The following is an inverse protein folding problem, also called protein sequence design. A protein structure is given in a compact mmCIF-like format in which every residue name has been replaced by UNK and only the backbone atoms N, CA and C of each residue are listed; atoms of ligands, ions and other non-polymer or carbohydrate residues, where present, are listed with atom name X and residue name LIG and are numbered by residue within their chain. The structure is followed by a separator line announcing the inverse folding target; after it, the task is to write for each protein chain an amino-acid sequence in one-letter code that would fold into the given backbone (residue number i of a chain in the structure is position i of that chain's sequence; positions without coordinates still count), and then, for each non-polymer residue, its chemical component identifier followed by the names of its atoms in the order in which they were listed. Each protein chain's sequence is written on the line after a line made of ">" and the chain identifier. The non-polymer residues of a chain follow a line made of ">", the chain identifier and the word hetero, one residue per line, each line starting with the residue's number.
data_IF_668689452596
#
_entry.id   IF_668689452596
#
_cell.length_a   1.000
_cell.length_b   1.000
_cell.length_c   1.000
_cell.angle_alpha   90.00
_cell.angle_beta   90.00
_cell.angle_gamma   90.00
#
_symmetry.space_group_name_H-M   'P 1'
#
loop_
_entity.id
_entity.type
_entity.pdbx_description
1 polymer ?
#
# COMPACT_ATOMS: atom_id res chain seq x y z
N UNK A 1 5.60 22.70 -15.38
CA UNK A 1 5.55 22.00 -17.01
C UNK A 1 5.02 20.58 -16.22
N UNK A 2 3.67 20.07 -16.88
CA UNK A 2 3.34 18.72 -16.87
C UNK A 2 4.50 17.67 -17.31
N UNK A 3 4.71 16.87 -16.68
CA UNK A 3 5.53 15.56 -16.90
C UNK A 3 4.41 14.42 -17.66
N UNK A 4 3.49 14.17 -17.11
CA UNK A 4 2.26 13.34 -17.79
C UNK A 4 0.75 14.18 -17.65
N UNK A 5 0.51 14.29 -18.65
CA UNK A 5 -0.86 14.48 -19.11
C UNK A 5 -1.94 13.13 -19.20
N UNK A 6 -3.00 12.89 -18.90
CA UNK A 6 -3.91 11.77 -19.39
C UNK A 6 -5.51 12.45 -19.46
N UNK A 7 -5.61 12.19 -20.16
CA UNK A 7 -6.85 13.20 -20.99
C UNK A 7 -8.23 12.50 -21.71
N UNK A 8 -9.32 13.00 -21.44
CA UNK A 8 -10.95 11.99 -21.68
C UNK A 8 -10.67 10.15 -21.60
N UNK A 9 -10.08 9.75 -20.56
CA UNK A 9 -9.72 8.56 -20.56
C UNK A 9 -10.77 7.75 -19.74
N UNK A 10 -11.35 6.32 -20.83
CA UNK A 10 -12.39 5.99 -20.48
C UNK A 10 -11.71 4.60 -20.85
N UNK A 11 -12.48 3.79 -19.90
CA UNK A 11 -12.25 2.19 -20.00
C UNK A 11 -13.62 1.59 -19.27
N UNK A 12 -13.79 0.16 -19.96
CA UNK A 12 -15.16 -0.61 -19.75
C UNK A 12 -14.43 -1.70 -20.09
N UNK A 13 -15.01 -2.93 -18.97
CA UNK A 13 -14.72 -4.61 -18.99
C UNK A 13 -16.08 -4.68 -19.32
N UNK A 14 -16.57 -6.06 -20.09
CA UNK A 14 -17.77 -7.22 -20.24
C UNK A 14 -18.82 -5.98 -19.97
N UNK A 15 -18.87 -4.49 -20.53
CA UNK A 15 -20.23 -3.99 -19.98
C UNK A 15 -20.10 -2.83 -18.57
N UNK A 16 -19.12 -3.41 -18.13
CA UNK A 16 -19.29 -2.64 -16.76
C UNK A 16 -17.61 -1.00 -17.21
N UNK A 17 -18.44 0.23 -16.74
CA UNK A 17 -17.32 1.00 -17.10
C UNK A 17 -16.87 1.49 -15.60
N UNK A 18 -15.91 0.81 -15.97
CA UNK A 18 -13.99 1.07 -14.77
C UNK A 18 -13.95 2.75 -14.47
N UNK A 19 -13.56 3.31 -15.75
CA UNK A 19 -13.14 4.73 -16.30
C UNK A 19 -14.43 5.48 -17.53
N UNK A 20 -14.54 6.87 -16.86
CA UNK A 20 -15.31 7.65 -18.06
C UNK A 20 -15.25 8.77 -17.81
N UNK A 21 -14.34 9.26 -19.04
CA UNK A 21 -13.93 10.84 -18.76
C UNK A 21 -13.09 11.02 -18.37
N UNK A 22 -12.01 10.71 -17.58
CA UNK A 22 -11.16 10.60 -16.16
C UNK A 22 -9.66 11.15 -17.01
N UNK A 23 -9.50 12.86 -16.18
CA UNK A 23 -8.09 13.58 -16.27
C UNK A 23 -7.07 12.98 -15.17
N UNK A 24 -6.14 12.95 -15.90
CA UNK A 24 -5.11 13.24 -14.38
C UNK A 24 -3.81 13.82 -14.99
N UNK A 25 -3.19 15.13 -14.01
CA UNK A 25 -1.92 15.80 -14.76
C UNK A 25 -1.48 15.64 -13.61
N UNK A 26 -0.09 15.77 -13.88
CA UNK A 26 1.05 15.45 -12.79
C UNK A 26 2.11 16.52 -13.33
N UNK A 27 3.07 17.44 -12.71
CA UNK A 27 3.81 18.53 -12.73
C UNK A 27 5.29 18.22 -12.71
N UNK A 28 5.89 18.21 -13.43
CA UNK A 28 7.28 17.73 -13.13
C UNK A 28 8.00 17.79 -11.50
N UNK A 29 8.81 16.88 -11.20
CA UNK A 29 9.37 17.47 -9.75
C UNK A 29 7.91 17.30 -8.09
N UNK A 30 6.67 16.68 -9.01
CA UNK A 30 5.93 16.82 -7.75
C UNK A 30 5.58 15.21 -7.24
N UNK A 31 5.10 15.29 -6.17
CA UNK A 31 4.63 14.05 -5.55
C UNK A 31 3.19 14.46 -5.73
N UNK A 32 2.30 13.73 -6.59
CA UNK A 32 0.96 13.49 -6.96
C UNK A 32 0.06 12.73 -6.50
N UNK A 33 -0.76 13.35 -5.20
CA UNK A 33 -1.63 12.20 -4.37
C UNK A 33 -2.94 11.41 -5.50
N UNK A 34 -3.46 10.22 -5.79
CA UNK A 34 -4.23 9.76 -6.30
C UNK A 34 -4.92 9.26 -5.42
N UNK A 35 -6.09 9.32 -5.46
CA UNK A 35 -7.46 9.00 -4.25
C UNK A 35 -8.15 8.62 -4.79
N UNK A 36 -9.14 7.99 -3.55
CA UNK A 36 -10.59 7.36 -4.25
C UNK A 36 -10.58 6.44 -3.31
N UNK A 37 -12.05 5.63 -2.95
CA UNK A 37 -12.19 4.39 -2.54
C UNK A 37 -11.62 3.37 -3.44
N UNK A 38 -11.80 2.11 -2.51
CA UNK A 38 -11.12 0.77 -3.36
C UNK A 38 -12.31 0.36 -4.68
N UNK A 39 -12.14 0.27 -6.02
CA UNK A 39 -12.93 0.42 -6.66
C UNK A 39 -13.10 1.45 -7.69
N UNK A 40 -12.70 2.96 -7.27
CA UNK A 40 -12.50 4.13 -7.70
C UNK A 40 -12.44 4.77 -9.05
N UNK A 41 -11.46 3.09 -9.35
CA UNK A 41 -10.80 3.14 -10.98
C UNK A 41 -9.16 3.44 -11.23
N UNK A 42 -8.66 3.75 -9.69
CA UNK A 42 -6.87 4.10 -9.51
C UNK A 42 -6.03 2.71 -10.48
N UNK A 43 -6.11 1.78 -10.00
CA UNK A 43 -5.71 0.73 -10.39
C UNK A 43 -5.64 0.59 -11.99
N UNK A 44 -6.66 0.54 -12.74
CA UNK A 44 -7.35 0.89 -14.19
C UNK A 44 -6.53 2.18 -14.73
N UNK A 45 -6.50 3.21 -14.36
CA UNK A 45 -6.08 4.43 -14.76
C UNK A 45 -4.45 4.02 -14.54
N UNK A 46 -3.68 3.47 -13.67
CA UNK A 46 -2.28 3.18 -13.11
C UNK A 46 -2.05 2.18 -14.31
N UNK A 47 -2.77 1.26 -14.51
CA UNK A 47 -2.40 0.00 -15.43
C UNK A 47 -2.56 0.40 -17.22
N UNK A 48 -3.78 1.57 -17.35
CA UNK A 48 -3.30 1.98 -18.64
C UNK A 48 -2.15 3.15 -18.77
N UNK A 49 -1.80 3.85 -17.75
CA UNK A 49 -0.71 4.49 -17.89
C UNK A 49 0.53 3.70 -18.57
N UNK A 50 0.63 2.67 -17.72
CA UNK A 50 2.08 1.58 -17.33
C UNK A 50 1.39 0.73 -18.49
N UNK A 51 0.72 0.71 -19.60
CA UNK A 51 0.72 -0.21 -20.84
C UNK A 51 0.27 -1.59 -20.55
N UNK A 52 -0.41 -1.94 -19.28
CA UNK A 52 -0.76 -3.22 -18.92
C UNK A 52 -2.29 -3.39 -19.85
N UNK A 53 -3.29 -2.35 -19.61
CA UNK A 53 -4.49 -2.95 -20.46
C UNK A 53 -4.17 -1.60 -21.35
N UNK A 54 -5.28 -1.80 -22.38
CA UNK A 54 -5.33 -0.55 -23.47
C UNK A 54 -6.58 0.46 -23.04
N UNK A 55 -6.53 1.69 -23.37
CA UNK A 55 -7.85 2.61 -22.88
C UNK A 55 -8.66 2.10 -24.01
N UNK A 56 -9.78 2.62 -23.66
CA UNK A 56 -11.03 2.49 -25.10
C UNK A 56 -11.27 3.93 -26.03
N UNK A 57 -10.99 4.91 -24.92
CA UNK A 57 -10.64 6.66 -25.59
C UNK A 57 -9.69 7.42 -24.81
N UNK A 58 -9.31 8.42 -25.04
CA UNK A 58 -8.24 9.29 -24.67
C UNK A 58 -6.97 9.72 -25.28
N UNK A 59 -6.49 9.95 -24.66
CA UNK A 59 -4.83 10.50 -25.17
C UNK A 59 -4.07 10.55 -23.74
N UNK A 60 -2.58 9.86 -23.69
CA UNK A 60 -1.87 10.01 -22.77
C UNK A 60 -0.54 10.71 -23.41
N UNK A 61 -0.10 11.89 -22.75
CA UNK A 61 0.92 12.51 -23.03
C UNK A 61 2.28 12.13 -21.92
N UNK A 62 3.53 11.67 -21.98
CA UNK A 62 4.63 11.96 -21.06
C UNK A 62 5.70 12.52 -21.73
N UNK A 63 6.06 13.48 -20.52
CA UNK A 63 7.58 13.63 -21.06
C UNK A 63 7.68 14.66 -22.52
N UNK A 64 6.39 15.32 -22.89
CA UNK A 64 6.00 15.92 -24.26
C UNK A 64 5.64 14.99 -25.30
N UNK A 65 6.03 13.65 -25.35
CA UNK A 65 5.47 12.81 -26.12
C UNK A 65 4.22 12.05 -26.48
N UNK A 66 3.50 11.70 -27.26
CA UNK A 66 1.79 11.45 -27.17
C UNK A 66 2.31 9.74 -27.03
N UNK A 67 1.39 8.83 -26.61
CA UNK A 67 1.36 7.30 -26.07
C UNK A 67 0.32 6.63 -26.82
N UNK A 68 -0.49 6.93 -27.64
CA UNK A 68 -1.67 6.88 -27.42
C UNK A 68 -2.41 4.92 -27.39
N UNK A 69 -1.35 4.13 -27.88
CA UNK A 69 -1.86 2.59 -27.11
C UNK A 69 -0.30 2.15 -26.79
N UNK A 70 0.30 2.82 -25.79
CA UNK A 70 1.22 2.18 -24.41
C UNK A 70 1.24 0.77 -24.17
N UNK A 71 2.98 0.27 -24.48
CA UNK A 71 2.80 -1.41 -23.88
C UNK A 71 3.66 -1.01 -22.45
N UNK A 72 3.96 -1.78 -21.60
CA UNK A 72 5.00 -2.17 -20.83
C UNK A 72 6.28 -1.65 -21.13
N UNK A 73 6.81 -2.31 -22.08
CA UNK A 73 8.53 -2.05 -22.23
C UNK A 73 8.51 -0.41 -22.85
N UNK A 74 7.14 0.14 -23.90
CA UNK A 74 7.61 1.43 -23.70
C UNK A 74 7.62 2.70 -22.81
N UNK A 75 6.60 2.35 -21.94
CA UNK A 75 6.45 3.04 -20.96
C UNK A 75 7.60 2.61 -19.85
N UNK A 76 8.19 2.04 -19.62
CA UNK A 76 9.53 2.00 -18.99
C UNK A 76 10.65 2.48 -19.71
N UNK A 77 10.77 2.25 -20.54
CA UNK A 77 12.06 3.10 -21.65
C UNK A 77 11.52 4.41 -21.43
N UNK A 78 10.45 5.06 -21.86
CA UNK A 78 9.74 6.14 -21.39
C UNK A 78 10.18 7.03 -19.95
N UNK A 79 10.50 6.53 -19.17
CA UNK A 79 10.63 6.51 -17.84
C UNK A 79 9.80 6.21 -16.25
N UNK A 80 8.64 5.77 -16.99
CA UNK A 80 7.39 5.45 -15.54
C UNK A 80 7.92 4.00 -15.31
N UNK A 81 7.93 4.12 -13.57
CA UNK A 81 8.27 2.68 -13.27
C UNK A 81 6.53 2.06 -12.35
N UNK A 82 6.69 1.02 -12.09
CA UNK A 82 5.58 0.67 -11.01
C UNK A 82 5.59 -0.03 -9.72
N UNK A 83 6.01 0.53 -8.56
CA UNK A 83 6.05 -0.06 -7.12
C UNK A 83 4.79 -0.03 -6.52
N UNK A 84 4.63 -1.60 -6.62
CA UNK A 84 3.06 -2.53 -6.51
C UNK A 84 3.03 -2.43 -4.66
N UNK A 85 1.84 -2.44 -4.28
CA UNK A 85 1.33 -2.46 -2.77
C UNK A 85 1.97 -3.98 -2.31
N UNK A 86 2.05 -4.85 -3.15
CA UNK A 86 2.71 -6.40 -2.52
C UNK A 86 4.37 -6.34 -3.67
N UNK A 87 5.66 -6.25 -2.40
CA UNK A 87 6.05 -6.21 -3.10
C UNK A 87 7.31 -7.14 -3.95
N UNK A 88 7.20 -6.76 -5.29
CA UNK A 88 7.80 -7.82 -6.11
C UNK A 88 9.81 -7.90 -6.51
N UNK A 89 10.14 -9.06 -5.46
CA UNK A 89 11.37 -9.03 -5.38
C UNK A 89 11.51 -10.15 -5.54
N UNK A 90 12.69 -10.99 -5.80
CA UNK A 90 12.74 -12.51 -5.68
C UNK A 90 13.39 -13.06 -4.81
N UNK A 91 13.37 -13.09 -3.71
CA UNK A 91 13.43 -13.67 -2.23
C UNK A 91 14.61 -14.47 -2.49
N UNK A 92 15.14 -15.23 -3.36
CA UNK A 92 15.98 -16.35 -3.36
C UNK A 92 16.93 -15.72 -4.37
N UNK A 93 17.55 -14.49 -4.93
CA UNK A 93 18.35 -13.87 -5.32
C UNK A 93 18.95 -13.16 -4.24
N UNK A 94 20.05 -12.66 -4.25
CA UNK A 94 20.77 -11.22 -4.23
C UNK A 94 20.25 -9.79 -4.31
N UNK A 95 20.46 -9.15 -3.35
CA UNK A 95 19.76 -7.54 -3.66
C UNK A 95 20.81 -7.02 -4.92
N UNK A 96 21.79 -7.48 -4.90
CA UNK A 96 22.31 -6.61 -6.26
C UNK A 96 21.52 -7.60 -7.71
N UNK A 97 21.43 -8.86 -7.22
CA UNK A 97 20.64 -9.43 -8.50
C UNK A 97 19.53 -8.97 -8.83
N UNK A 98 18.72 -8.80 -7.68
CA UNK A 98 17.26 -7.92 -8.35
C UNK A 98 17.18 -6.99 -8.30
N UNK A 99 18.63 -6.08 -8.81
CA UNK A 99 18.30 -4.70 -9.05
C UNK A 99 18.99 -4.49 -10.09
N UNK A 100 19.64 -5.50 -10.69
CA UNK A 100 20.07 -5.90 -12.32
C UNK A 100 19.04 -6.85 -12.97
N UNK A 101 17.99 -7.53 -12.67
CA UNK A 101 17.12 -8.33 -13.14
C UNK A 101 16.67 -8.17 -14.37
N UNK A 102 17.14 -9.11 -15.31
CA UNK A 102 16.78 -8.44 -16.76
C UNK A 102 17.99 -7.93 -17.91
N UNK A 103 18.36 -6.86 -17.00
CA UNK A 103 19.56 -5.93 -17.13
C UNK A 103 21.13 -6.13 -16.54
N UNK A 104 21.44 -7.74 -16.53
CA UNK A 104 22.54 -7.79 -16.43
C UNK A 104 23.90 -7.27 -16.57
N UNK A 105 24.55 -6.83 -16.10
CA UNK A 105 26.21 -6.48 -16.28
C UNK A 105 26.86 -7.65 -17.21
N UNK A 106 27.17 -7.60 -18.25
CA UNK A 106 28.40 -8.64 -18.75
C UNK A 106 29.62 -8.22 -18.77
N UNK A 107 31.29 -9.05 -18.78
CA UNK A 107 32.06 -8.73 -19.22
C UNK A 107 31.87 -8.74 -20.81
N UNK A 108 33.72 -8.58 -21.66
CA UNK A 108 33.64 -8.34 -22.60
C UNK A 108 33.46 -10.17 -23.12
N UNK A 109 33.80 -11.21 -22.37
CA UNK A 109 33.84 -12.30 -22.35
C UNK A 109 31.96 -13.10 -21.86
N UNK A 110 31.12 -11.95 -22.38
CA UNK A 110 29.85 -12.74 -22.16
C UNK A 110 29.32 -12.92 -20.68
N UNK A 111 29.99 -13.52 -19.89
CA UNK A 111 29.46 -13.80 -18.60
C UNK A 111 29.41 -12.44 -17.81
N UNK A 112 28.18 -12.75 -16.31
CA UNK A 112 27.86 -11.47 -15.60
C UNK A 112 29.48 -10.85 -14.37
N UNK A 113 29.06 -9.85 -15.06
CA UNK A 113 30.04 -8.84 -14.04
C UNK A 113 29.81 -8.45 -12.72
N UNK A 114 29.74 -9.36 -11.51
CA UNK A 114 29.23 -9.25 -10.27
C UNK A 114 29.57 -8.42 -9.54
N UNK A 115 31.58 -7.99 -9.71
CA UNK A 115 31.87 -7.02 -8.97
C UNK A 115 31.10 -5.29 -9.38
N UNK A 116 31.28 -5.56 -10.65
CA UNK A 116 30.81 -4.20 -11.55
C UNK A 116 28.58 -4.04 -10.98
N UNK A 117 28.37 -5.05 -10.79
CA UNK A 117 27.01 -5.23 -10.60
C UNK A 117 26.81 -4.71 -8.42
N UNK A 118 27.86 -5.17 -7.89
CA UNK A 118 27.73 -5.03 -6.55
C UNK A 118 28.34 -3.77 -6.47
N UNK A 119 29.45 -3.12 -7.05
CA UNK A 119 29.78 -1.19 -6.98
C UNK A 119 28.38 -0.73 -7.17
N UNK A 120 28.01 -1.00 -8.48
CA UNK A 120 27.19 0.03 -9.32
C UNK A 120 25.32 -0.01 -8.10
N UNK A 121 25.36 -0.80 -7.45
CA UNK A 121 24.55 -1.14 -6.44
C UNK A 121 24.76 -0.17 -4.84
N UNK A 122 25.73 -0.79 -4.71
CA UNK A 122 26.40 -0.05 -3.02
C UNK A 122 26.46 1.46 -3.64
N UNK A 123 27.04 2.22 -4.88
CA UNK A 123 26.69 3.59 -5.23
C UNK A 123 25.29 3.96 -5.23
N UNK A 124 24.18 3.21 -5.85
CA UNK A 124 23.14 3.43 -5.79
C UNK A 124 22.25 3.82 -4.43
N UNK A 125 22.68 2.65 -3.32
CA UNK A 125 22.13 2.60 -2.30
C UNK A 125 22.53 3.74 -1.16
N UNK A 126 24.17 3.99 -1.30
CA UNK A 126 24.82 5.26 -0.68
C UNK A 126 24.12 6.73 -1.48
N UNK A 127 23.84 6.99 -2.56
CA UNK A 127 23.51 8.02 -3.04
C UNK A 127 21.68 8.44 -2.60
N UNK A 128 21.24 7.18 -2.45
CA UNK A 128 19.60 6.94 -2.07
C UNK A 128 19.55 7.25 -0.34
N UNK A 129 20.99 7.16 0.46
CA UNK A 129 20.94 7.09 2.16
C UNK A 129 19.85 5.74 2.50
N UNK A 130 20.42 4.44 1.61
CA UNK A 130 19.72 3.21 1.79
C UNK A 130 20.99 2.09 2.36
N UNK A 131 20.29 1.80 3.96
CA UNK A 131 21.40 0.41 4.53
C UNK A 131 20.77 -0.66 4.12
N UNK A 132 21.56 -0.55 3.10
CA UNK A 132 21.18 -2.71 2.35
C UNK A 132 22.76 -3.03 1.97
N UNK A 133 23.17 -4.22 2.04
CA UNK A 133 24.18 -4.63 2.05
C UNK A 133 23.54 -5.48 0.42
N UNK A 134 24.50 -4.91 -0.71
CA UNK A 134 24.45 -5.50 -2.37
C UNK A 134 24.04 -7.21 -2.11
N UNK A 135 24.89 -7.60 -1.32
CA UNK A 135 25.62 -9.11 -0.51
C UNK A 135 24.25 -10.11 -0.48
N UNK A 136 24.20 -9.24 0.10
CA UNK A 136 22.68 -10.22 1.39
C UNK A 136 21.61 -10.41 0.33
N UNK A 137 21.06 -11.78 0.93
CA UNK A 137 19.96 -12.53 0.33
C UNK A 137 18.54 -11.62 0.80
N UNK A 138 17.88 -11.62 -0.81
CA UNK A 138 16.30 -10.51 -0.29
C UNK A 138 15.48 -11.34 0.39
N UNK A 139 15.48 -12.93 1.11
CA UNK A 139 14.74 -13.54 1.98
C UNK A 139 15.35 -13.14 3.52
N UNK A 140 16.35 -12.36 3.23
CA UNK A 140 16.73 -12.01 5.35
C UNK A 140 16.39 -10.46 4.86
N UNK A 141 16.05 -9.86 4.14
CA UNK A 141 15.29 -8.33 4.09
C UNK A 141 14.26 -7.83 5.12
N UNK A 142 13.92 -6.87 5.90
CA UNK A 142 12.50 -6.27 6.33
C UNK A 142 11.70 -6.70 5.22
N UNK A 143 10.21 -6.17 5.09
CA UNK A 143 10.00 -5.56 4.43
C UNK A 143 9.61 -3.45 3.77
N UNK A 144 10.06 -3.05 5.06
CA UNK A 144 10.66 -1.91 4.45
C UNK A 144 11.84 -1.79 3.78
N UNK A 145 12.61 -2.87 3.94
CA UNK A 145 13.93 -2.78 3.06
C UNK A 145 14.37 -3.48 1.59
N UNK A 146 13.04 -4.65 1.36
CA UNK A 146 12.40 -4.91 0.17
C UNK A 146 11.44 -3.95 -0.69
N UNK A 147 10.77 -2.78 0.11
CA UNK A 147 9.94 -1.84 -0.53
C UNK A 147 11.22 -0.75 -1.56
N UNK A 148 12.21 -0.52 -0.61
CA UNK A 148 13.31 0.04 -0.83
C UNK A 148 14.36 -0.29 -1.88
N UNK A 149 14.37 -1.33 -1.87
CA UNK A 149 14.86 -2.25 -3.10
C UNK A 149 13.70 -2.47 -4.31
N UNK A 150 12.84 -2.05 -4.47
CA UNK A 150 12.03 -2.08 -5.89
C UNK A 150 12.17 -0.54 -6.10
N UNK A 151 11.96 0.44 -5.23
CA UNK A 151 12.36 1.93 -5.41
C UNK A 151 13.57 1.85 -5.85
N UNK A 152 14.81 1.18 -5.52
CA UNK A 152 15.66 1.19 -5.93
C UNK A 152 16.39 0.73 -7.51
N UNK A 153 15.55 -0.23 -7.26
CA UNK A 153 15.60 -0.95 -8.97
C UNK A 153 14.74 -0.14 -10.09
N UNK A 154 13.84 0.24 -9.96
CA UNK A 154 13.13 1.48 -10.71
C UNK A 154 13.62 2.81 -11.10
N UNK A 155 14.79 3.36 -9.71
CA UNK A 155 15.55 4.39 -10.34
C UNK A 155 16.73 4.06 -10.85
N UNK A 156 17.32 2.85 -10.74
CA UNK A 156 18.41 2.18 -11.81
C UNK A 156 18.02 2.59 -13.11
N UNK A 157 17.00 2.01 -13.16
CA UNK A 157 16.44 2.09 -14.68
C UNK A 157 16.10 3.46 -15.04
N UNK A 158 16.34 4.54 -14.44
CA UNK A 158 16.42 5.61 -14.74
C UNK A 158 14.51 6.26 -15.07
N UNK A 159 13.67 5.62 -13.74
CA UNK A 159 12.30 6.15 -13.80
C UNK A 159 12.46 7.58 -13.57
N UNK A 160 11.51 8.23 -14.59
CA UNK A 160 11.46 9.78 -14.24
C UNK A 160 10.18 10.11 -13.43
N UNK A 161 9.52 9.54 -13.31
CA UNK A 161 7.94 8.97 -12.95
C UNK A 161 7.93 7.65 -12.41
N UNK A 162 7.42 8.01 -10.87
CA UNK A 162 7.25 6.31 -10.14
C UNK A 162 5.83 6.66 -9.93
N UNK A 163 5.21 5.44 -9.58
CA UNK A 163 3.68 4.77 -9.04
C UNK A 163 4.18 4.53 -8.08
N UNK A 164 3.50 4.85 -7.16
CA UNK A 164 3.81 3.88 -5.41
C UNK A 164 2.32 4.14 -5.24
N UNK A 165 2.06 2.38 -4.90
CA UNK A 165 0.71 1.79 -4.77
C UNK A 165 1.23 1.61 -3.32
N UNK A 166 0.14 2.18 -2.75
CA UNK A 166 0.35 1.74 -1.05
C UNK A 166 1.16 1.35 -0.31
N UNK A 167 2.59 2.22 -0.47
CA UNK A 167 4.00 2.16 -0.23
C UNK A 167 4.16 2.10 1.64
N UNK A 168 3.39 2.65 2.47
CA UNK A 168 3.33 2.39 3.42
C UNK A 168 2.20 1.36 3.98
N UNK A 169 2.11 0.44 3.60
CA UNK A 169 1.03 -0.42 4.61
C UNK A 169 1.67 -1.57 5.66
N UNK A 170 2.70 -1.95 5.30
CA UNK A 170 3.15 -3.12 6.57
C UNK A 170 4.36 -2.49 6.63
N UNK A 171 4.92 -0.93 6.96
CA UNK A 171 5.61 0.05 7.72
C UNK A 171 5.46 0.54 9.01
N UNK A 172 6.24 0.59 9.72
CA UNK A 172 6.25 1.60 10.91
C UNK A 172 6.20 2.56 10.76
N UNK A 173 5.65 3.57 11.90
CA UNK A 173 5.92 5.40 11.53
C UNK A 173 7.49 6.02 11.19
N UNK A 174 8.46 5.12 11.71
CA UNK A 174 10.03 5.58 11.99
C UNK A 174 9.97 4.98 9.98
N UNK A 175 9.49 4.14 9.84
CA UNK A 175 10.27 3.65 8.55
C UNK A 175 9.25 4.55 7.30
N UNK A 176 8.41 4.96 7.66
CA UNK A 176 7.28 5.62 6.69
C UNK A 176 8.13 7.14 6.49
N UNK A 177 8.46 7.58 7.63
CA UNK A 177 9.01 8.99 8.07
C UNK A 177 10.93 8.82 6.80
N UNK A 178 11.00 7.76 7.28
CA UNK A 178 12.54 7.44 6.85
C UNK A 178 12.49 7.19 5.13
N UNK A 179 11.39 6.83 4.54
CA UNK A 179 10.72 6.64 3.04
C UNK A 179 9.99 7.69 2.59
N UNK A 180 9.65 8.91 3.62
CA UNK A 180 9.12 10.37 3.02
C UNK A 180 10.58 10.86 2.95
N UNK A 181 11.61 10.92 3.90
CA UNK A 181 13.18 11.48 3.83
C UNK A 181 13.19 11.21 2.40
N UNK A 182 13.61 9.70 1.54
CA UNK A 182 13.94 9.13 0.70
C UNK A 182 13.31 10.21 -0.62
N UNK A 183 12.03 9.93 -0.27
CA UNK A 183 10.88 10.81 -1.94
C UNK A 183 10.96 11.89 -1.50
N UNK A 184 11.54 12.98 -0.82
CA UNK A 184 12.02 14.43 -1.15
C UNK A 184 13.23 14.76 -1.38
N UNK A 185 14.40 13.58 -1.11
CA UNK A 185 15.12 13.95 -2.07
C UNK A 185 15.28 13.85 -3.60
N UNK A 186 14.55 12.74 -3.86
CA UNK A 186 14.56 12.56 -5.27
C UNK A 186 13.76 13.25 -5.64
N UNK A 187 12.58 14.12 -5.08
CA UNK A 187 11.41 15.04 -6.08
C UNK A 187 12.41 16.24 -6.45
N UNK A 188 13.28 16.58 -5.07
CA UNK A 188 14.30 17.75 -5.04
C UNK A 188 15.49 17.47 -6.61
N UNK A 189 15.91 16.22 -7.00
CA UNK A 189 16.12 15.54 -8.13
C UNK A 189 15.79 15.33 -9.12
N UNK A 190 14.32 15.96 -9.12
CA UNK A 190 13.37 16.09 -10.45
C UNK A 190 12.86 14.95 -10.63
N UNK A 191 12.59 13.95 -9.72
CA UNK A 191 11.99 12.74 -9.85
C UNK A 191 10.22 13.02 -9.58
N UNK A 192 9.17 12.81 -10.41
CA UNK A 192 7.77 13.17 -10.03
C UNK A 192 7.50 11.65 -9.11
N UNK A 193 6.40 11.88 -8.65
CA UNK A 193 5.60 10.64 -7.83
C UNK A 193 4.08 10.37 -7.77
N UNK A 194 3.51 9.08 -8.45
CA UNK A 194 1.86 9.42 -8.42
C UNK A 194 1.87 8.43 -7.11
N UNK A 195 1.30 8.93 -5.85
CA UNK A 195 1.53 8.36 -4.84
C UNK A 195 -0.15 8.09 -4.53
N UNK A 196 -0.28 6.97 -4.39
CA UNK A 196 -1.98 6.90 -3.97
C UNK A 196 -1.54 5.70 -2.67
N UNK A 197 -2.37 6.37 -2.15
CA UNK A 197 -3.16 6.09 -0.49
C UNK A 197 -4.29 6.70 -0.11
N UNK A 198 -4.46 5.50 0.89
CA UNK A 198 -5.94 5.92 1.40
C UNK A 198 -5.49 6.77 3.14
N UNK A 199 -4.93 7.14 3.49
CA UNK A 199 -4.11 7.71 4.73
C UNK A 199 -3.84 8.86 4.67
N UNK A 200 -4.83 9.64 4.85
CA UNK A 200 -4.89 11.37 4.98
C UNK A 200 -3.63 11.92 5.35
N UNK A 201 -3.41 11.53 6.93
CA UNK A 201 -2.12 12.08 7.08
C UNK A 201 -1.09 11.79 6.41
N UNK A 202 -0.74 10.82 5.99
CA UNK A 202 0.30 10.39 4.74
C UNK A 202 0.56 11.64 3.73
N UNK A 203 -1.13 11.77 2.97
CA UNK A 203 -1.29 12.16 2.25
C UNK A 203 -0.50 14.03 2.45
N UNK A 204 -1.73 14.26 3.10
CA UNK A 204 -1.11 15.78 3.70
C UNK A 204 0.28 16.20 4.00
N UNK A 205 1.07 14.95 4.48
CA UNK A 205 2.68 15.09 4.87
C UNK A 205 3.34 14.94 3.82
N UNK A 206 2.95 14.36 2.62
CA UNK A 206 4.37 14.30 1.38
C UNK A 206 3.80 14.94 -0.03
N UNK A 207 2.75 14.63 -0.19
CA UNK A 207 2.04 15.26 -1.31
C UNK A 207 1.85 16.71 -1.53
N UNK A 208 2.18 17.30 -3.09
CA UNK A 208 2.14 18.02 -3.37
C UNK A 208 0.70 18.95 -3.63
N UNK A 209 0.08 17.97 -4.73
CA UNK A 209 -1.04 18.18 -5.54
C UNK A 209 -2.26 17.10 -5.30
N UNK A 210 -3.47 16.38 -5.40
CA UNK A 210 -3.97 15.66 -5.73
C UNK A 210 -4.85 15.21 -6.73
N UNK A 211 -5.68 14.58 -6.94
CA UNK A 211 -6.69 13.99 -7.97
C UNK A 211 -7.51 12.91 -7.20
N UNK A 212 -9.11 12.97 -6.93
CA UNK A 212 -9.91 12.59 -6.67
C UNK A 212 -10.82 11.51 -7.84
N UNK A 213 -10.81 10.51 -7.95
CA UNK A 213 -11.33 9.46 -8.50
C UNK A 213 -12.69 8.81 -7.66
N UNK A 214 -13.94 8.76 -7.80
CA UNK A 214 -15.12 8.47 -7.84
C UNK A 214 -16.06 7.61 -8.46
N UNK A 215 -16.26 6.51 -8.31
CA UNK A 215 -17.27 5.13 -8.83
C UNK A 215 -16.56 5.65 -10.89
N UNK A 216 -15.19 5.63 -11.05
CA UNK A 216 -14.39 5.79 -12.20
C UNK A 216 -15.03 6.93 -12.60
N UNK A 217 -15.40 8.07 -12.56
CA UNK A 217 -15.27 9.42 -12.37
C UNK A 217 -14.09 10.39 -11.99
N UNK A 218 -13.85 10.84 -12.96
CA UNK A 218 -12.77 12.55 -12.05
C UNK A 218 -14.15 12.93 -10.92
N UNK A 219 -13.56 13.93 -10.34
CA UNK A 219 -13.92 14.41 -8.92
C UNK A 219 -13.66 15.69 -8.64
N UNK A 220 -12.08 16.01 -8.47
CA UNK A 220 -11.46 17.15 -7.99
C UNK A 220 -10.22 16.83 -7.96
N UNK A 221 -9.51 17.96 -8.75
CA UNK A 221 -8.15 18.41 -8.43
C UNK A 221 -7.95 19.03 -7.73
N UNK A 222 -6.43 19.47 -7.42
CA UNK A 222 -6.23 20.87 -6.50
C UNK A 222 -4.45 21.01 -5.88
N UNK A 223 -4.08 21.77 -5.14
CA UNK A 223 -3.38 22.06 -3.91
C UNK A 223 -3.39 21.23 -3.05
N UNK A 224 -2.61 20.62 -2.07
CA UNK A 224 -2.89 20.21 -1.21
C UNK A 224 -3.01 20.70 0.41
N UNK A 225 -2.09 21.91 0.20
CA UNK A 225 -2.33 23.16 0.67
C UNK A 225 -3.27 23.84 0.98
N UNK A 226 -4.00 23.80 0.15
CA UNK A 226 -5.25 24.56 -0.29
C UNK A 226 -6.97 24.07 0.17
N UNK A 227 -6.53 22.66 0.25
CA UNK A 227 -8.02 21.64 0.77
C UNK A 227 -7.69 21.23 2.29
N UNK A 228 -8.81 20.26 2.79
CA UNK A 228 -8.58 20.24 3.98
C UNK A 228 -8.92 18.77 3.71
N UNK A 229 -8.26 17.80 4.98
CA UNK A 229 -9.09 16.32 4.71
C UNK A 229 -10.03 15.78 4.98
N UNK A 230 -11.83 17.14 5.24
CA UNK A 230 -12.94 16.86 5.06
C UNK A 230 -13.13 16.91 3.77
N UNK A 231 -12.56 17.68 3.32
CA UNK A 231 -13.42 18.02 1.39
C UNK A 231 -12.59 16.96 0.98
N UNK A 232 -11.49 16.37 1.11
CA UNK A 232 -10.64 15.13 0.27
C UNK A 232 -12.17 14.10 0.36
N UNK A 233 -12.29 13.69 1.83
CA UNK A 233 -12.69 12.48 2.25
C UNK A 233 -14.77 12.88 1.65
N UNK A 234 -15.19 13.58 1.91
CA UNK A 234 -16.11 14.06 0.97
C UNK A 234 -16.46 13.96 -0.39
N UNK A 235 -15.27 14.07 -1.38
CA UNK A 235 -14.98 14.05 -2.93
C UNK A 235 -14.93 12.76 -2.89
N UNK A 236 -14.42 11.86 -2.05
CA UNK A 236 -14.48 10.28 -2.33
C UNK A 236 -15.25 9.71 -1.88
N UNK A 237 -16.04 9.78 -0.82
CA UNK A 237 -17.20 8.93 -0.77
C UNK A 237 -18.55 9.35 -0.53
N UNK A 238 -18.80 10.73 -1.53
CA UNK A 238 -19.74 11.59 -1.41
C UNK A 238 -20.44 12.50 -0.07
N UNK A 239 -21.06 13.70 0.22
CA UNK A 239 -21.57 13.78 1.14
C UNK A 239 -23.04 13.37 1.64
N UNK A 240 -23.80 12.29 0.91
CA UNK A 240 -24.65 11.43 1.49
C UNK A 240 -24.06 10.14 2.47
N UNK A 241 -22.93 10.13 2.69
CA UNK A 241 -22.26 9.31 3.73
C UNK A 241 -21.39 9.78 4.51
N UNK A 242 -21.10 11.27 4.78
CA UNK A 242 -20.18 11.99 5.98
C UNK A 242 -21.02 11.92 6.75
N UNK A 243 -22.01 12.70 6.87
CA UNK A 243 -23.21 12.77 8.21
C UNK A 243 -24.01 11.81 8.65
N UNK A 244 -23.60 10.47 8.35
CA UNK A 244 -25.06 9.44 8.33
C UNK A 244 -24.32 9.11 10.24
N UNK A 245 -24.67 8.81 10.66
CA UNK A 245 -25.08 7.96 12.51
C UNK A 245 -25.21 7.08 11.80
N UNK A 246 -24.33 5.67 11.21
CA UNK A 246 -24.96 3.82 11.02
C UNK A 246 -24.84 3.66 12.29
N UNK A 247 -24.68 3.98 13.75
CA UNK A 247 -24.91 3.60 14.81
C UNK A 247 -25.96 3.53 15.40
N UNK A 248 -27.05 2.16 15.01
CA UNK A 248 -28.27 2.81 15.72
C UNK A 248 -27.64 1.51 17.17
N UNK A 249 -28.18 2.38 18.44
CA UNK A 249 -28.14 1.77 19.33
C UNK A 249 -28.87 0.32 19.42
N UNK A 250 -28.52 -0.81 19.43
CA UNK A 250 -29.05 -2.31 19.62
C UNK A 250 -29.32 -2.36 21.38
N UNK A 251 -30.39 -2.96 21.57
CA UNK A 251 -30.52 -3.59 23.15
C UNK A 251 -29.74 -4.64 22.92
N UNK A 252 -28.82 -4.85 24.05
CA UNK A 252 -27.25 -5.84 23.83
C UNK A 252 -28.61 -7.19 24.70
N UNK A 253 -28.29 -7.84 24.39
CA UNK A 253 -28.77 -9.11 25.44
C UNK A 253 -27.48 -10.04 26.27
N UNK A 254 -27.84 -11.07 26.74
CA UNK A 254 -27.12 -11.57 27.54
C UNK A 254 -25.88 -11.79 26.95
N UNK A 255 -24.91 -12.40 28.78
CA UNK A 255 -23.55 -12.08 28.19
C UNK A 255 -23.26 -13.54 27.43
N UNK A 256 -22.19 -13.52 26.34
CA UNK A 256 -22.26 -14.81 25.39
C UNK A 256 -21.16 -15.34 25.79
N UNK A 257 -20.10 -14.44 25.84
CA UNK A 257 -18.19 -14.76 26.00
C UNK A 257 -17.97 -13.24 27.77
N UNK A 258 -17.77 -14.62 28.23
CA UNK A 258 -16.48 -13.79 29.66
C UNK A 258 -14.91 -14.36 29.48
N UNK A 259 -14.21 -13.61 29.48
CA UNK A 259 -13.18 -13.56 30.01
C UNK A 259 -12.43 -13.65 31.12
N UNK A 260 -12.43 -14.42 32.59
CA UNK A 260 -11.64 -14.11 33.39
C UNK A 260 -10.46 -14.07 34.24
N UNK A 261 -9.48 -13.00 34.05
CA UNK A 261 -7.51 -13.18 34.64
C UNK A 261 -7.33 -14.26 33.47
N UNK A 262 -7.18 -13.86 31.92
CA UNK A 262 -7.03 -14.40 30.98
C UNK A 262 -5.64 -13.70 30.53
N UNK A 263 -5.16 -15.44 30.23
CA UNK A 263 -3.63 -14.70 30.15
C UNK A 263 -3.09 -15.86 29.47
N UNK A 264 -2.10 -15.46 28.28
CA UNK A 264 -1.27 -16.05 27.36
C UNK A 264 0.22 -15.28 27.11
N UNK A 265 0.41 -16.09 25.72
CA UNK A 265 1.40 -15.44 25.59
C UNK A 265 1.42 -13.92 24.97
N UNK A 266 2.26 -12.97 25.26
CA UNK A 266 2.25 -11.74 25.25
C UNK A 266 1.25 -11.14 25.73
N UNK A 267 0.08 -11.43 26.41
CA UNK A 267 -0.94 -10.57 27.09
C UNK A 267 -0.37 -11.43 28.84
N UNK A 268 -1.37 -10.45 29.83
CA UNK A 268 -2.17 -11.05 31.07
C UNK A 268 -2.39 -10.98 32.07
N UNK A 269 -4.30 -11.14 32.59
CA UNK A 269 -4.81 -11.05 33.30
C UNK A 269 -5.78 -9.72 32.62
N UNK A 270 -6.17 -10.31 31.56
CA UNK A 270 -7.30 -9.78 31.21
C UNK A 270 -8.91 -10.23 31.35
N UNK A 271 -9.49 -9.33 31.44
CA UNK A 271 -11.07 -9.81 32.35
C UNK A 271 -11.98 -9.15 31.44
N UNK A 272 -12.74 -9.59 30.04
CA UNK A 272 -14.17 -8.70 29.64
C UNK A 272 -14.78 -9.61 29.78
N UNK A 273 -16.17 -9.25 29.10
CA UNK A 273 -17.56 -9.55 28.64
C UNK A 273 -18.13 -9.26 27.15
N UNK A 274 -18.61 -9.97 26.61
CA UNK A 274 -19.07 -9.82 24.60
C UNK A 274 -20.66 -10.61 25.26
N UNK A 275 -21.61 -9.27 24.85
CA UNK A 275 -22.70 -9.86 25.20
C UNK A 275 -23.67 -10.12 23.45
N UNK A 276 -24.92 -10.39 23.71
CA UNK A 276 -24.99 -10.87 22.26
C UNK A 276 -25.42 -9.71 21.45
N UNK A 277 -24.74 -9.55 20.67
CA UNK A 277 -25.16 -8.37 19.64
C UNK A 277 -24.57 -7.11 19.61
N UNK A 278 -23.25 -7.07 20.37
CA UNK A 278 -22.51 -6.58 20.56
C UNK A 278 -21.00 -6.63 19.95
N UNK A 279 -20.48 -5.44 19.44
CA UNK A 279 -19.45 -5.08 18.74
C UNK A 279 -18.27 -4.71 19.77
N UNK A 280 -17.53 -5.52 19.89
CA UNK A 280 -16.34 -4.92 21.13
C UNK A 280 -14.92 -4.90 19.54
N UNK A 281 -14.56 -3.81 19.75
CA UNK A 281 -13.31 -3.44 19.24
C UNK A 281 -11.54 -3.41 19.99
N UNK A 282 -11.06 -4.35 19.76
CA UNK A 282 -9.43 -4.22 20.13
C UNK A 282 -8.19 -3.09 19.62
N UNK A 283 -8.10 -2.87 20.33
CA UNK A 283 -7.11 -1.38 19.68
C UNK A 283 -5.94 -1.37 20.32
N UNK A 284 -4.47 -0.71 19.70
CA UNK A 284 -3.87 -1.15 20.75
C UNK A 284 -2.53 -0.68 19.90
N UNK A 285 -1.38 -0.64 19.87
CA UNK A 285 0.15 -0.32 19.13
C UNK A 285 0.41 -1.91 18.82
N UNK A 286 1.35 -2.03 17.74
CA UNK A 286 1.98 -3.38 17.63
C UNK A 286 2.80 -3.82 18.42
N UNK A 287 2.63 -4.90 18.63
CA UNK A 287 2.86 -5.74 20.25
C UNK A 287 2.11 -5.47 21.46
N UNK A 288 0.97 -4.67 21.41
CA UNK A 288 0.04 -4.95 22.64
C UNK A 288 -0.18 -6.01 23.23
N UNK A 289 0.04 -7.01 22.11
CA UNK A 289 -0.64 -8.62 23.13
C UNK A 289 -2.52 -8.73 21.78
N UNK A 290 -3.16 -7.71 21.35
CA UNK A 290 -3.98 -7.80 21.21
C UNK A 290 -4.62 -9.25 20.16
N UNK A 291 -3.49 -9.66 19.35
CA UNK A 291 -3.47 -10.40 18.35
C UNK A 291 -3.53 -11.76 18.50
N UNK A 292 -2.72 -11.58 19.87
CA UNK A 292 -2.32 -12.80 20.65
C UNK A 292 -3.24 -13.20 21.72
N UNK A 293 -4.25 -12.24 21.83
CA UNK A 293 -5.56 -12.56 22.80
C UNK A 293 -6.26 -13.09 22.15
N UNK A 294 -6.60 -12.31 21.02
CA UNK A 294 -7.65 -13.36 19.81
C UNK A 294 -7.30 -14.90 19.45
N UNK A 295 -6.23 -14.88 19.19
CA UNK A 295 -5.75 -16.07 18.74
C UNK A 295 -5.58 -17.29 20.50
N UNK A 296 -5.42 -16.44 21.27
CA UNK A 296 -5.31 -17.38 22.47
C UNK A 296 -7.43 -17.93 22.68
N UNK A 297 -7.80 -16.74 22.32
CA UNK A 297 -9.66 -16.96 22.40
C UNK A 297 -9.87 -17.64 21.79
N UNK A 298 -9.31 -17.62 20.35
CA UNK A 298 -9.99 -18.94 19.55
C UNK A 298 -9.13 -19.82 19.33
N UNK A 299 -8.27 -20.53 20.44
CA UNK A 299 -7.30 -21.71 20.25
C UNK A 299 -6.29 -22.05 19.33
N UNK A 300 -5.87 -20.92 18.67
CA UNK A 300 -4.59 -21.13 18.20
C UNK A 300 -3.31 -21.27 19.02
N UNK A 301 -3.59 -19.98 19.59
CA UNK A 301 -2.52 -20.25 21.29
C UNK A 301 -2.87 -20.57 22.48
N UNK A 302 -2.30 -21.23 23.17
CA UNK A 302 -2.59 -22.42 24.47
C UNK A 302 -2.74 -21.07 25.43
N UNK A 303 -3.57 -21.06 26.10
CA UNK A 303 -4.33 -20.23 27.53
C UNK A 303 -2.69 -20.59 28.35
N UNK A 304 -2.52 -19.65 29.22
CA UNK A 304 -1.53 -19.86 30.41
C UNK A 304 -2.35 -19.74 31.30
N UNK A 305 -3.11 -18.86 31.65
CA UNK A 305 -4.00 -18.79 32.88
C UNK A 305 -5.36 -18.70 32.67
N UNK A 306 -6.06 -18.31 33.84
CA UNK A 306 -8.16 -18.10 33.64
C UNK A 306 -8.64 -18.35 32.86
N UNK A 307 -9.64 -18.06 32.71
CA UNK A 307 -10.91 -18.68 32.24
C UNK A 307 -11.01 -18.12 30.83
N UNK A 308 -12.25 -18.87 30.03
CA UNK A 308 -13.07 -18.66 28.88
C UNK A 308 -14.29 -19.33 28.94
N UNK A 309 -15.27 -18.56 29.25
CA UNK A 309 -16.73 -19.28 29.43
C UNK A 309 -17.66 -18.60 28.41
N UNK A 310 -18.28 -19.54 27.60
CA UNK A 310 -19.35 -19.37 26.64
C UNK A 310 -20.59 -20.01 26.60
N UNK A 311 -21.88 -18.37 26.88
CA UNK A 311 -22.76 -18.99 27.72
C UNK A 311 -22.56 -19.81 29.16
N UNK A 312 -23.38 -21.09 29.44
CA UNK A 312 -22.82 -21.72 30.30
C UNK A 312 -21.84 -22.42 30.50
N UNK A 313 -20.95 -22.15 29.61
CA UNK A 313 -20.03 -23.18 29.13
C UNK A 313 -18.68 -22.89 29.66
N UNK A 314 -17.66 -23.40 30.64
CA UNK A 314 -16.33 -22.63 30.85
C UNK A 314 -15.38 -23.91 29.32
N UNK A 315 -14.68 -22.63 28.54
CA UNK A 315 -14.09 -23.81 27.66
C UNK A 315 -12.88 -23.90 27.82
N UNK A 316 -12.15 -25.51 27.71
CA UNK A 316 -10.80 -25.20 27.69
C UNK A 316 -10.05 -25.77 26.55
N UNK A 317 -9.37 -26.04 25.38
CA UNK A 317 -8.40 -26.76 24.71
C UNK A 317 -8.12 -26.36 23.35
N UNK A 318 -7.89 -27.16 22.39
CA UNK A 318 -7.91 -26.44 21.14
C UNK A 318 -9.06 -26.22 20.01
N UNK A 319 -8.95 -25.42 19.26
CA UNK A 319 -9.44 -24.92 18.08
C UNK A 319 -10.67 -25.70 18.00
N UNK A 320 -10.82 -26.68 17.49
CA UNK A 320 -12.30 -27.61 17.36
C UNK A 320 -13.51 -27.61 18.62
N UNK A 321 -12.93 -26.78 19.81
CA UNK A 321 -13.77 -26.99 20.53
C UNK A 321 -14.61 -25.46 20.77
N UNK A 322 -13.77 -24.29 20.46
CA UNK A 322 -14.27 -23.46 20.11
C UNK A 322 -15.01 -22.80 19.08
N UNK A 323 -14.76 -23.60 18.12
CA UNK A 323 -15.38 -23.99 16.54
C UNK A 323 -16.78 -24.17 17.16
N UNK A 324 -17.29 -25.81 17.76
CA UNK A 324 -18.19 -26.26 18.02
C UNK A 324 -19.08 -25.36 18.98
N UNK A 325 -18.76 -24.15 19.30
CA UNK A 325 -19.21 -23.35 20.29
C UNK A 325 -19.80 -21.40 19.81
N UNK A 326 -19.29 -21.73 18.13
CA UNK A 326 -19.69 -20.59 17.92
C UNK A 326 -18.44 -19.63 17.20
N UNK A 327 -17.64 -20.09 17.39
CA UNK A 327 -16.22 -19.55 17.45
C UNK A 327 -16.20 -19.20 15.59
N UNK A 328 -15.77 -18.07 15.09
CA UNK A 328 -15.04 -17.92 13.77
C UNK A 328 -14.12 -17.23 13.59
N UNK A 329 -12.90 -17.13 12.73
CA UNK A 329 -12.07 -15.82 12.84
C UNK A 329 -11.26 -16.20 11.30
#
# INVERSE_FOLDING_TARGET
>A
MAILEMQHISKAFGGVIALSDVHLTVEAGEIHALLGENGAGKSTLMNILTGVITTDTGEIHFDGKSYPNPTIPVMERAGIAFVHQEVNVVNDLSVFENIFLHREIKTKLGLLDRKRMVAEASELFTRLGVDIDPCAMVSELKTSQKQLLEISRALHENAKLLILDEPTTALSTQEVEHLFGILRKLKAQGHSFIFISHKMPEIFEIADRYTVLRNGLFISDGNIAETTPHQIATDMVGEQYLDKDYYEKRPLGETLVELKHFTGKGFSDVSLSVRKGEIIAFTGLAGSGASELMQTMFGVLPMEGGSIRVGSKVIRGAINRFMRCGFAM
#
